data_IF_718789007887
#
_entry.id   IF_718789007887
#
_cell.length_a   1.000
_cell.length_b   1.000
_cell.length_c   1.000
_cell.angle_alpha   90.00
_cell.angle_beta   90.00
_cell.angle_gamma   90.00
#
_symmetry.space_group_name_H-M   'P 1'
#
loop_
_entity.id
_entity.type
_entity.pdbx_description
1 polymer ?
#
# COMPACT_ATOMS: atom_id res chain seq x y z
N UNK A 1 -49.68 22.59 -35.29
CA UNK A 1 -48.84 24.25 -35.05
C UNK A 1 -48.85 24.13 -33.74
N UNK A 2 -47.74 24.38 -33.26
CA UNK A 2 -47.55 24.24 -31.64
C UNK A 2 -47.99 25.47 -30.94
N UNK A 3 -49.15 25.62 -29.81
CA UNK A 3 -50.06 26.35 -29.29
C UNK A 3 -49.11 27.43 -28.63
N UNK A 4 -49.17 28.38 -28.15
CA UNK A 4 -48.75 30.04 -27.84
C UNK A 4 -48.51 28.96 -26.25
N UNK A 5 -49.84 28.94 -25.75
CA UNK A 5 -49.17 28.37 -24.05
C UNK A 5 -48.38 27.15 -23.73
N UNK A 6 -48.00 26.40 -24.76
CA UNK A 6 -47.18 25.23 -24.76
C UNK A 6 -45.76 25.69 -24.95
N UNK A 7 -45.56 27.01 -25.62
CA UNK A 7 -43.88 27.35 -25.95
C UNK A 7 -44.18 28.35 -24.78
N UNK A 8 -44.81 29.15 -24.02
CA UNK A 8 -44.78 29.25 -22.54
C UNK A 8 -44.18 28.63 -21.39
N UNK A 9 -44.93 27.70 -21.41
CA UNK A 9 -44.65 26.29 -20.57
C UNK A 9 -43.30 25.96 -20.75
N UNK A 10 -42.47 25.51 -22.01
CA UNK A 10 -41.15 25.01 -22.02
C UNK A 10 -40.51 26.16 -22.16
N UNK A 11 -40.61 27.64 -22.35
CA UNK A 11 -39.79 28.76 -21.56
C UNK A 11 -39.67 29.12 -20.27
N UNK A 12 -40.70 28.65 -19.82
CA UNK A 12 -40.46 28.35 -17.97
C UNK A 12 -40.08 27.27 -17.67
N UNK A 13 -40.12 26.76 -17.72
CA UNK A 13 -39.61 25.12 -17.54
C UNK A 13 -38.54 24.22 -18.64
N UNK A 14 -37.68 24.21 -18.36
CA UNK A 14 -36.33 23.64 -19.83
C UNK A 14 -36.12 22.36 -19.04
N UNK A 15 -36.47 22.02 -17.66
CA UNK A 15 -35.55 20.57 -17.21
C UNK A 15 -35.45 19.74 -17.89
N UNK A 16 -36.60 19.15 -18.89
CA UNK A 16 -36.67 17.95 -19.85
C UNK A 16 -35.48 18.21 -20.99
N UNK A 17 -35.16 19.80 -21.25
CA UNK A 17 -34.25 19.93 -22.31
C UNK A 17 -32.76 19.89 -21.86
N UNK A 18 -32.61 20.36 -20.74
CA UNK A 18 -31.24 20.90 -20.04
C UNK A 18 -31.04 19.47 -19.46
N UNK A 19 -29.60 18.89 -20.27
CA UNK A 19 -28.91 17.57 -19.46
C UNK A 19 -27.77 18.15 -18.66
N UNK A 20 -27.57 17.83 -17.44
CA UNK A 20 -26.37 17.97 -17.07
C UNK A 20 -25.29 17.91 -17.49
N UNK A 21 -24.42 18.99 -18.25
CA UNK A 21 -23.02 18.79 -18.86
C UNK A 21 -22.21 17.91 -18.22
N UNK A 22 -21.90 16.32 -18.39
CA UNK A 22 -21.07 15.50 -18.33
C UNK A 22 -19.79 15.97 -18.63
N UNK A 23 -18.95 16.99 -17.86
CA UNK A 23 -17.93 17.66 -17.90
C UNK A 23 -16.64 16.26 -17.34
N UNK A 24 -16.80 15.41 -18.16
CA UNK A 24 -15.64 14.66 -17.84
C UNK A 24 -14.35 15.22 -18.00
N UNK A 25 -13.39 15.53 -17.50
CA UNK A 25 -12.02 15.12 -17.87
C UNK A 25 -11.09 14.73 -18.69
N UNK A 26 -11.37 14.84 -19.71
CA UNK A 26 -11.10 13.99 -20.50
C UNK A 26 -9.22 13.50 -20.12
N UNK A 27 -9.06 12.65 -19.18
CA UNK A 27 -8.19 11.70 -18.97
C UNK A 27 -8.63 10.47 -19.68
N UNK A 28 -7.33 10.16 -20.39
CA UNK A 28 -7.77 8.91 -21.09
C UNK A 28 -7.86 7.88 -20.74
N UNK A 29 -7.25 7.66 -18.97
CA UNK A 29 -7.53 6.90 -18.28
C UNK A 29 -9.27 6.63 -17.71
N UNK A 30 -9.52 7.19 -17.98
CA UNK A 30 -10.92 7.44 -17.25
C UNK A 30 -11.90 7.38 -18.28
N UNK A 31 -11.68 8.00 -20.00
CA UNK A 31 -12.44 7.38 -20.60
C UNK A 31 -12.06 6.17 -21.35
N UNK A 32 -10.90 5.84 -21.46
CA UNK A 32 -10.23 3.91 -21.65
C UNK A 32 -11.36 2.97 -19.86
N UNK A 33 -10.93 3.65 -19.22
CA UNK A 33 -11.93 2.89 -18.02
C UNK A 33 -13.59 2.94 -18.39
N UNK A 34 -14.41 3.98 -18.90
CA UNK A 34 -15.63 4.01 -19.40
C UNK A 34 -15.77 3.31 -20.45
N UNK A 35 -15.11 3.11 -21.44
CA UNK A 35 -15.33 2.63 -22.57
C UNK A 35 -15.41 1.05 -22.21
N UNK A 36 -14.65 0.71 -21.07
CA UNK A 36 -14.35 -0.93 -20.83
C UNK A 36 -15.26 -1.68 -19.91
N UNK A 37 -15.97 -0.55 -19.05
CA UNK A 37 -17.01 -0.64 -18.47
C UNK A 37 -18.79 -0.30 -19.29
N UNK A 38 -18.92 0.65 -20.55
CA UNK A 38 -19.88 0.68 -21.42
C UNK A 38 -20.19 -0.75 -22.26
N UNK A 39 -18.76 -1.23 -22.81
CA UNK A 39 -18.65 -2.60 -23.53
C UNK A 39 -18.85 -3.98 -23.02
N UNK A 40 -18.84 -3.43 -21.78
CA UNK A 40 -18.85 -4.95 -20.83
C UNK A 40 -17.09 -5.43 -21.25
N UNK A 41 -15.98 -4.86 -21.76
CA UNK A 41 -14.65 -5.64 -21.75
C UNK A 41 -13.87 -5.58 -20.12
N UNK A 42 -14.13 -4.98 -19.37
CA UNK A 42 -13.72 -5.27 -17.87
C UNK A 42 -14.18 -6.81 -17.83
N UNK A 43 -15.63 -7.21 -17.76
CA UNK A 43 -15.24 -8.93 -17.47
C UNK A 43 -15.60 -9.52 -18.56
N UNK A 44 -14.94 -8.87 -19.83
CA UNK A 44 -13.84 -10.18 -20.77
C UNK A 44 -12.36 -9.88 -20.70
N UNK A 45 -11.94 -9.28 -20.20
CA UNK A 45 -10.77 -8.94 -19.90
C UNK A 45 -10.27 -9.86 -18.14
N UNK A 46 -11.40 -9.64 -17.36
CA UNK A 46 -11.16 -10.13 -16.27
C UNK A 46 -11.39 -11.59 -16.18
N UNK A 47 -12.44 -12.25 -16.38
CA UNK A 47 -12.98 -13.35 -16.73
C UNK A 47 -12.58 -14.21 -17.77
N UNK A 48 -12.37 -14.16 -18.76
CA UNK A 48 -12.21 -14.65 -19.99
C UNK A 48 -10.86 -14.53 -21.16
N UNK A 49 -9.97 -14.01 -19.69
CA UNK A 49 -8.65 -13.57 -20.16
C UNK A 49 -8.04 -12.54 -21.71
N UNK A 50 -8.94 -11.99 -22.19
CA UNK A 50 -9.03 -11.26 -23.10
C UNK A 50 -8.19 -10.48 -23.71
N UNK A 51 -7.40 -9.84 -22.35
CA UNK A 51 -5.70 -9.42 -22.03
C UNK A 51 -4.35 -9.92 -21.97
N UNK A 52 -5.29 -11.31 -22.14
CA UNK A 52 -3.16 -12.26 -21.96
C UNK A 52 -3.30 -12.80 -23.01
N UNK A 53 -3.76 -12.52 -24.24
CA UNK A 53 -4.24 -12.99 -25.31
C UNK A 53 -2.55 -13.26 -25.94
N UNK A 54 -1.89 -11.76 -26.46
CA UNK A 54 -0.75 -11.38 -26.41
C UNK A 54 0.51 -11.95 -25.72
N UNK A 55 0.12 -12.74 -24.82
CA UNK A 55 1.19 -13.12 -23.37
C UNK A 55 2.19 -14.18 -23.90
N UNK A 56 2.71 -14.47 -23.17
CA UNK A 56 3.37 -15.85 -23.11
C UNK A 56 2.51 -17.00 -22.53
N UNK A 57 2.33 -18.31 -22.65
CA UNK A 57 1.46 -19.34 -22.37
C UNK A 57 1.28 -19.18 -20.80
N UNK A 58 2.48 -19.12 -20.55
CA UNK A 58 2.68 -19.35 -19.12
C UNK A 58 2.17 -18.25 -18.15
N UNK A 59 2.32 -17.26 -19.10
CA UNK A 59 2.01 -15.93 -18.21
C UNK A 59 0.21 -16.05 -18.59
N UNK A 60 -0.43 -16.57 -19.31
CA UNK A 60 -1.84 -16.78 -19.58
C UNK A 60 -2.25 -17.29 -18.40
N UNK A 61 -3.31 -16.72 -17.88
CA UNK A 61 -4.44 -16.67 -16.67
C UNK A 61 -4.07 -16.33 -15.19
N UNK A 62 -2.74 -15.77 -15.18
CA UNK A 62 -2.48 -15.32 -14.23
C UNK A 62 -3.32 -13.72 -13.14
N UNK A 63 -3.94 -13.17 -14.07
CA UNK A 63 -4.60 -12.23 -13.75
C UNK A 63 -6.29 -12.41 -13.74
N UNK A 64 -6.60 -13.64 -14.37
CA UNK A 64 -7.79 -13.91 -14.42
C UNK A 64 -8.51 -14.47 -13.03
N UNK A 65 -9.57 -14.31 -12.90
CA UNK A 65 -10.16 -14.56 -11.31
C UNK A 65 -10.04 -16.08 -10.84
N UNK A 66 -10.00 -16.49 -12.00
CA UNK A 66 -9.37 -18.12 -12.07
C UNK A 66 -8.25 -18.39 -11.58
N UNK A 67 -7.23 -18.17 -11.38
CA UNK A 67 -5.59 -17.84 -10.66
C UNK A 67 -6.17 -17.03 -9.25
N UNK A 68 -6.92 -16.66 -8.86
CA UNK A 68 -7.17 -16.50 -7.33
C UNK A 68 -7.83 -17.62 -7.12
N UNK A 69 -6.81 -18.33 -6.60
CA UNK A 69 -7.16 -19.41 -5.45
C UNK A 69 -7.78 -19.11 -4.28
N UNK A 70 -8.88 -19.10 -3.59
CA UNK A 70 -8.82 -18.67 -2.21
C UNK A 70 -8.30 -20.03 -1.40
N UNK A 71 -7.19 -18.72 -0.86
CA UNK A 71 -6.33 -19.02 0.16
C UNK A 71 -6.78 -20.35 1.06
N UNK A 72 -7.13 -21.73 0.77
CA UNK A 72 -7.30 -22.37 1.52
C UNK A 72 -6.10 -23.33 1.97
N UNK A 73 -4.87 -23.39 1.45
CA UNK A 73 -3.59 -23.90 1.60
C UNK A 73 -2.54 -23.20 1.91
N UNK A 74 -2.54 -21.99 3.13
CA UNK A 74 -1.02 -22.09 3.89
C UNK A 74 -1.15 -22.84 4.75
N UNK A 75 -0.73 -24.12 4.90
CA UNK A 75 -0.11 -24.57 5.70
C UNK A 75 0.95 -24.23 6.35
N UNK A 76 0.71 -23.45 7.72
CA UNK A 76 1.73 -23.67 8.57
C UNK A 76 3.44 -23.55 7.89
N UNK A 77 3.66 -22.41 7.89
CA UNK A 77 5.08 -22.27 7.62
C UNK A 77 5.92 -22.23 8.50
N UNK A 78 6.22 -23.40 9.25
CA UNK A 78 6.84 -23.68 10.20
C UNK A 78 8.12 -23.12 9.74
N UNK A 79 8.26 -21.73 10.41
CA UNK A 79 9.05 -20.72 10.35
C UNK A 79 10.63 -21.28 11.71
N UNK A 80 11.19 -22.46 10.98
CA UNK A 80 12.56 -22.88 11.44
C UNK A 80 13.28 -22.16 10.50
N UNK A 81 13.56 -20.87 11.85
CA UNK A 81 15.28 -20.39 11.57
C UNK A 81 16.33 -21.24 11.75
N UNK A 82 16.46 -21.06 9.95
CA UNK A 82 17.80 -21.81 9.60
C UNK A 82 19.01 -21.08 9.78
N UNK A 83 19.93 -21.30 10.75
CA UNK A 83 21.18 -20.99 10.90
C UNK A 83 21.86 -20.07 9.85
N UNK A 84 22.52 -19.38 9.61
CA UNK A 84 23.14 -18.34 8.83
C UNK A 84 24.52 -18.40 9.88
N UNK A 85 25.25 -19.00 10.07
CA UNK A 85 26.53 -18.92 10.05
C UNK A 85 27.45 -18.61 9.16
N UNK A 86 27.29 -17.36 8.90
CA UNK A 86 28.31 -16.78 7.83
C UNK A 86 28.98 -15.09 8.57
N UNK A 87 30.06 -14.92 9.05
CA UNK A 87 31.07 -13.64 9.21
C UNK A 87 30.51 -12.79 10.16
N UNK A 88 30.73 -13.07 11.39
CA UNK A 88 31.43 -11.65 12.16
C UNK A 88 31.22 -10.60 11.89
N UNK A 89 30.17 -10.10 12.77
CA UNK A 89 29.78 -8.87 13.37
C UNK A 89 29.21 -9.56 15.02
N UNK A 90 29.88 -9.35 15.93
CA UNK A 90 29.31 -9.41 17.46
C UNK A 90 29.26 -7.93 17.23
N UNK A 91 28.13 -7.38 17.66
CA UNK A 91 27.87 -6.60 17.99
C UNK A 91 27.63 -6.80 19.60
N UNK A 92 28.36 -5.70 20.49
CA UNK A 92 29.32 -5.80 22.14
C UNK A 92 27.41 -6.03 22.50
N UNK A 93 27.54 -6.89 23.65
CA UNK A 93 26.53 -7.49 24.40
C UNK A 93 26.83 -6.41 25.41
N UNK A 94 25.84 -4.74 25.48
CA UNK A 94 25.45 -4.20 26.82
C UNK A 94 24.42 -4.48 27.53
N UNK A 95 25.51 -5.41 28.62
CA UNK A 95 24.31 -6.10 29.68
C UNK A 95 24.28 -4.64 30.35
N UNK A 96 22.73 -5.42 30.97
CA UNK A 96 22.04 -4.53 31.69
C UNK A 96 22.61 -4.41 33.37
N UNK A 97 24.08 -3.80 33.57
CA UNK A 97 24.26 -3.47 34.74
C UNK A 97 23.07 -2.89 35.51
N UNK A 98 22.50 -3.49 36.51
CA UNK A 98 21.70 -2.91 37.92
C UNK A 98 22.26 -1.44 37.93
N UNK A 99 20.94 -0.97 38.35
CA UNK A 99 21.32 0.80 38.29
C UNK A 99 22.26 1.16 39.75
N UNK A 100 21.92 0.46 40.69
CA UNK A 100 22.81 -0.14 42.06
C UNK A 100 24.46 0.37 41.29
N UNK A 101 25.03 -1.04 40.59
CA UNK A 101 25.93 -0.86 40.22
C UNK A 101 26.95 0.26 39.26
N UNK A 102 25.86 0.96 39.00
CA UNK A 102 26.08 1.81 37.82
C UNK A 102 26.42 3.13 38.95
N UNK A 103 25.12 3.31 40.04
CA UNK A 103 25.69 4.55 40.97
C UNK A 103 26.93 4.24 41.89
N UNK A 104 27.13 3.05 42.59
CA UNK A 104 28.56 2.66 42.70
C UNK A 104 30.16 3.01 42.31
N UNK A 105 29.82 2.14 41.31
CA UNK A 105 31.15 3.04 40.26
C UNK A 105 31.11 4.44 39.99
N UNK A 106 30.31 5.36 40.00
CA UNK A 106 30.13 6.61 39.73
C UNK A 106 30.93 7.18 41.08
N UNK A 107 30.22 6.56 41.77
CA UNK A 107 30.34 7.64 43.45
C UNK A 107 31.79 7.15 43.71
N UNK A 108 32.11 5.22 43.21
CA UNK A 108 33.76 5.59 43.53
C UNK A 108 35.01 6.03 42.51
N UNK A 109 34.64 6.42 41.48
CA UNK A 109 34.98 7.34 40.28
C UNK A 109 35.45 8.49 40.93
N UNK A 110 34.29 9.17 41.60
CA UNK A 110 34.32 10.55 42.04
C UNK A 110 35.44 11.25 43.54
N UNK A 111 34.88 9.83 43.82
CA UNK A 111 36.04 9.77 45.42
C UNK A 111 37.43 9.42 44.87
N UNK A 112 37.96 9.04 43.61
CA UNK A 112 39.59 9.12 43.47
C UNK A 112 39.24 10.14 42.40
N UNK A 113 38.34 11.15 41.92
CA UNK A 113 39.11 12.32 41.59
C UNK A 113 39.64 13.27 42.34
N UNK A 114 38.94 13.67 43.73
CA UNK A 114 39.10 14.14 44.90
C UNK A 114 40.31 13.43 45.66
N UNK A 115 41.20 12.54 45.68
CA UNK A 115 42.27 12.16 46.09
C UNK A 115 43.70 12.48 45.38
N UNK A 116 42.95 12.23 43.75
CA UNK A 116 44.39 12.95 42.50
C UNK A 116 44.69 14.02 42.69
N UNK A 117 43.83 14.76 43.22
CA UNK A 117 43.90 16.53 43.20
C UNK A 117 44.73 17.32 44.50
N UNK A 118 45.21 16.38 45.02
CA UNK A 118 45.82 16.81 46.69
C UNK A 118 47.60 16.17 46.58
N UNK A 119 47.92 15.62 45.60
CA UNK A 119 49.67 15.17 45.32
C UNK A 119 49.74 15.92 44.06
N UNK A 120 50.49 17.08 44.09
CA UNK A 120 51.10 18.11 42.70
C UNK A 120 51.88 19.14 43.20
N UNK A 121 52.90 19.58 44.31
CA UNK A 121 53.38 20.53 44.56
C UNK A 121 54.97 19.73 43.92
#
# INVERSE_FOLDING_TARGET
MLSHPQIKEQLSNRDNIIRPQSSFAHDPYIACLMDIHNNGGFVNNILFESRSDGWAPELKGLLSLGSIRPNELKRKRDSRVADMHSGGIKCPKHGYRSAEERTLRAQRMMQRFDQDGQQGD
#
